data_IF_164496150286
#
_entry.id   IF_164496150286
#
_cell.length_a   1.000
_cell.length_b   1.000
_cell.length_c   1.000
_cell.angle_alpha   90.00
_cell.angle_beta   90.00
_cell.angle_gamma   90.00
#
_symmetry.space_group_name_H-M   'P 1'
#
loop_
_entity.id
_entity.type
_entity.pdbx_description
1 polymer ?
#
# COMPACT_ATOMS: atom_id res chain seq x y z
N UNK A 1 3.44 -3.72 -10.80
CA UNK A 1 3.76 -5.01 -9.74
C UNK A 1 4.94 -4.26 -8.59
N UNK A 2 6.50 -4.08 -9.23
CA UNK A 2 6.90 -2.93 -8.28
C UNK A 2 8.32 -2.68 -8.91
N UNK A 3 8.83 -1.57 -8.73
CA UNK A 3 10.02 -0.82 -9.37
C UNK A 3 10.88 -0.65 -8.49
N UNK A 4 12.52 -0.72 -9.51
CA UNK A 4 13.81 -0.09 -8.38
C UNK A 4 13.80 1.14 -8.54
N UNK A 5 14.57 1.54 -8.03
CA UNK A 5 15.53 2.56 -7.80
C UNK A 5 17.04 2.92 -7.09
N UNK A 6 17.28 2.90 -8.05
CA UNK A 6 19.31 3.01 -8.06
C UNK A 6 19.83 4.04 -7.90
N UNK A 7 20.43 4.85 -6.76
CA UNK A 7 20.60 5.95 -7.27
C UNK A 7 22.08 6.37 -5.68
N UNK A 8 22.71 7.10 -6.63
CA UNK A 8 23.61 7.39 -5.59
C UNK A 8 23.51 8.79 -4.79
N UNK A 9 21.92 9.70 -4.81
CA UNK A 9 21.98 10.69 -3.68
C UNK A 9 21.02 10.21 -2.42
N UNK A 10 21.32 10.68 -1.40
CA UNK A 10 20.69 10.21 -0.15
C UNK A 10 19.57 11.04 0.42
N UNK A 11 19.55 11.05 1.44
CA UNK A 11 18.35 12.07 2.67
C UNK A 11 16.91 12.07 1.73
N UNK A 12 16.87 13.42 1.47
CA UNK A 12 15.65 14.34 0.99
C UNK A 12 15.20 13.91 -1.01
N UNK A 13 16.56 14.30 -1.02
CA UNK A 13 16.73 14.12 -2.74
C UNK A 13 16.26 12.75 -3.09
N UNK A 14 17.19 11.52 -2.38
CA UNK A 14 16.50 9.99 -2.59
C UNK A 14 15.25 9.83 -2.22
N UNK A 15 14.46 10.06 -1.17
CA UNK A 15 13.13 10.39 -0.69
C UNK A 15 11.81 11.08 -1.63
N UNK A 16 12.25 12.27 -2.14
CA UNK A 16 11.61 12.80 -2.92
C UNK A 16 11.54 12.22 -4.59
N UNK A 17 12.79 11.00 -4.98
CA UNK A 17 12.57 10.59 -5.97
C UNK A 17 11.80 8.68 -5.46
N UNK A 18 11.72 8.54 -4.66
CA UNK A 18 11.29 7.43 -4.65
C UNK A 18 9.66 8.15 -4.48
N UNK A 19 9.19 9.27 -3.69
CA UNK A 19 7.98 9.62 -3.86
C UNK A 19 7.32 10.24 -4.49
N UNK A 20 8.02 10.56 -5.81
CA UNK A 20 7.90 10.88 -7.35
C UNK A 20 7.33 9.55 -7.88
N UNK A 21 8.29 8.34 -7.65
CA UNK A 21 7.87 7.10 -8.74
C UNK A 21 6.50 6.73 -7.86
N UNK A 22 6.19 6.79 -6.57
CA UNK A 22 4.84 6.46 -6.10
C UNK A 22 4.39 6.81 -6.24
N UNK A 23 3.82 8.13 -6.55
CA UNK A 23 2.96 9.57 -7.01
C UNK A 23 2.54 8.97 -8.40
N UNK A 24 3.29 8.57 -8.93
CA UNK A 24 3.17 8.45 -10.82
C UNK A 24 3.15 6.82 -11.63
N UNK A 25 3.61 5.82 -10.63
CA UNK A 25 3.21 4.58 -11.19
C UNK A 25 2.84 4.04 -10.51
N UNK A 26 1.85 2.83 -11.35
CA UNK A 26 0.48 2.01 -10.73
C UNK A 26 1.81 0.88 -10.32
N UNK A 27 2.54 0.84 -9.22
CA UNK A 27 3.16 -0.47 -8.00
C UNK A 27 3.09 -0.30 -7.00
N UNK A 28 2.88 -1.63 -6.46
CA UNK A 28 2.43 -1.90 -5.24
C UNK A 28 3.94 -1.62 -3.95
N UNK A 29 5.25 -2.17 -4.38
CA UNK A 29 6.57 -1.67 -4.34
C UNK A 29 7.16 -0.56 -4.67
N UNK A 30 8.07 -0.20 -3.90
CA UNK A 30 9.45 0.72 -4.48
C UNK A 30 10.84 0.04 -4.38
N UNK A 31 12.12 -0.39 -4.87
CA UNK A 31 12.53 -1.09 -3.96
C UNK A 31 13.99 -0.36 -4.10
N UNK A 32 14.10 0.67 -2.99
CA UNK A 32 15.42 1.47 -2.94
C UNK A 32 16.46 0.75 -2.70
N UNK A 33 17.49 1.11 -3.57
CA UNK A 33 19.04 1.11 -3.61
C UNK A 33 19.43 -0.76 -2.83
N UNK A 34 18.34 -1.57 -3.11
CA UNK A 34 18.63 -2.83 -3.28
C UNK A 34 18.28 -3.94 -4.40
N UNK A 35 19.22 -5.17 -4.23
CA UNK A 35 18.98 -6.00 -5.66
C UNK A 35 17.43 -6.15 -5.61
N UNK A 36 16.70 -6.25 -6.60
CA UNK A 36 14.98 -6.48 -6.79
C UNK A 36 14.88 -7.38 -6.97
N UNK A 37 15.30 -8.61 -7.49
CA UNK A 37 14.65 -10.02 -7.41
C UNK A 37 14.72 -10.06 -5.83
N UNK A 38 15.31 -10.16 -5.17
CA UNK A 38 15.67 -11.12 -4.07
C UNK A 38 14.66 -9.17 -2.66
N UNK A 39 14.98 -8.33 -3.10
CA UNK A 39 14.39 -7.62 -2.24
C UNK A 39 12.70 -7.51 -2.16
N UNK A 40 11.99 -7.84 -2.92
CA UNK A 40 10.70 -7.93 -3.94
C UNK A 40 9.64 -8.69 -3.15
N UNK A 41 10.89 -10.31 -2.77
CA UNK A 41 10.11 -10.88 -2.42
C UNK A 41 10.25 -11.12 -1.01
N UNK A 42 10.81 -9.67 0.23
CA UNK A 42 11.40 -9.55 1.68
C UNK A 42 12.29 -10.35 1.79
N UNK A 43 13.47 -9.80 1.28
CA UNK A 43 14.52 -9.62 2.09
C UNK A 43 14.97 -9.56 3.71
N UNK A 44 16.25 -9.70 4.19
CA UNK A 44 16.19 -9.76 5.67
C UNK A 44 16.77 -7.89 5.89
N UNK A 45 16.64 -7.77 4.98
CA UNK A 45 17.26 -6.18 4.83
C UNK A 45 16.01 -4.87 5.07
N UNK A 46 14.79 -5.20 4.41
CA UNK A 46 13.92 -4.57 3.81
C UNK A 46 12.23 -4.50 4.98
N UNK A 47 12.44 -5.98 5.94
CA UNK A 47 10.59 -5.71 5.96
C UNK A 47 9.67 -6.43 5.42
N UNK A 48 9.73 -6.40 4.57
CA UNK A 48 8.77 -6.81 3.75
C UNK A 48 8.51 -8.38 3.95
N UNK A 49 7.31 -8.69 4.47
CA UNK A 49 7.19 -10.37 4.36
C UNK A 49 7.44 -10.95 3.18
N UNK A 50 8.45 -11.98 3.93
CA UNK A 50 8.85 -13.07 2.82
C UNK A 50 7.65 -13.81 1.91
N UNK A 51 8.05 -13.80 0.55
CA UNK A 51 6.83 -14.34 -0.17
C UNK A 51 7.91 -14.45 -1.59
N UNK A 52 7.26 -15.65 -2.57
CA UNK A 52 7.67 -15.86 -3.38
C UNK A 52 6.22 -15.26 -4.53
N UNK A 53 5.27 -14.71 -3.77
CA UNK A 53 3.93 -14.69 -4.63
C UNK A 53 3.61 -12.93 -3.67
N UNK A 54 3.62 -12.05 -5.25
CA UNK A 54 3.44 -10.54 -4.71
C UNK A 54 2.14 -9.99 -5.46
N UNK A 55 1.33 -9.59 -4.72
CA UNK A 55 0.12 -9.11 -4.86
C UNK A 55 0.49 -7.64 -6.11
N UNK A 56 -0.30 -7.27 -6.84
CA UNK A 56 -0.45 -6.12 -7.91
C UNK A 56 -0.90 -5.19 -7.70
N UNK A 57 -1.85 -5.41 -6.09
CA UNK A 57 -3.29 -4.63 -6.34
C UNK A 57 -4.42 -4.73 -7.43
N UNK A 58 -5.10 -3.92 -7.85
CA UNK A 58 -6.39 -3.39 -8.23
C UNK A 58 -5.93 -3.45 -9.94
N UNK A 59 -4.45 -2.72 -9.66
CA UNK A 59 -3.94 -2.21 -10.74
C UNK A 59 -3.16 -3.61 -11.98
N UNK A 60 -3.52 -4.65 -10.96
CA UNK A 60 -2.66 -5.75 -11.52
C UNK A 60 -3.82 -6.71 -11.60
N UNK A 61 -4.61 -6.56 -11.57
CA UNK A 61 -6.40 -7.38 -11.38
C UNK A 61 -5.57 -8.34 -10.11
N UNK A 62 -5.62 -7.77 -9.03
CA UNK A 62 -5.64 -8.63 -7.93
C UNK A 62 -6.34 -7.92 -6.81
N UNK A 63 -6.59 -8.85 -5.64
CA UNK A 63 -7.19 -8.50 -4.13
C UNK A 63 -6.45 -7.88 -3.66
N UNK A 64 -4.86 -7.73 -3.38
CA UNK A 64 -4.51 -7.68 -2.51
C UNK A 64 -2.42 -6.46 -3.37
N UNK A 65 -2.11 -6.01 -2.60
CA UNK A 65 -1.09 -5.73 -3.12
C UNK A 65 0.37 -5.95 -2.20
N UNK A 66 0.30 -6.73 -1.12
CA UNK A 66 1.31 -7.15 0.02
C UNK A 66 1.79 -8.31 -0.83
N UNK A 67 2.92 -8.62 0.19
CA UNK A 67 3.43 -9.81 -0.10
C UNK A 67 2.75 -11.13 0.32
N UNK A 68 2.24 -11.66 -0.25
CA UNK A 68 1.13 -12.73 0.51
C UNK A 68 2.02 -13.58 1.07
N UNK A 69 0.93 -13.76 2.54
CA UNK A 69 1.71 -14.44 3.37
C UNK A 69 0.25 -15.34 4.51
N UNK A 70 0.58 -15.74 5.54
CA UNK A 70 -0.38 -17.08 5.94
C UNK A 70 -1.52 -15.78 6.59
N UNK A 71 -1.67 -14.86 6.86
CA UNK A 71 -2.91 -14.33 7.11
C UNK A 71 -3.81 -14.36 5.86
N UNK A 72 -3.55 -13.90 4.74
CA UNK A 72 -4.27 -14.46 3.56
C UNK A 72 -4.76 -15.44 3.10
N UNK A 73 -4.55 -17.08 4.27
CA UNK A 73 -4.85 -18.51 4.14
C UNK A 73 -5.84 -18.05 5.49
N UNK A 74 -5.86 -17.17 6.19
CA UNK A 74 -6.52 -16.87 7.45
C UNK A 74 -8.26 -16.56 6.98
N UNK A 75 -9.45 -17.23 7.91
CA UNK A 75 -10.95 -16.66 8.26
C UNK A 75 -10.93 -15.88 9.18
N UNK A 76 -11.09 -14.65 8.92
CA UNK A 76 -11.59 -13.52 10.92
C UNK A 76 -13.01 -14.31 11.11
N UNK A 77 -13.52 -14.83 11.79
CA UNK A 77 -14.55 -14.58 12.52
C UNK A 77 -14.73 -13.33 13.30
N UNK A 78 -15.72 -12.31 13.48
CA UNK A 78 -15.89 -11.19 14.32
C UNK A 78 -17.10 -11.70 14.61
N UNK A 79 -17.34 -12.04 16.27
CA UNK A 79 -18.62 -12.10 17.26
C UNK A 79 -19.08 -9.72 17.25
N UNK A 80 -19.87 -9.95 16.64
CA UNK A 80 -20.73 -8.07 17.02
C UNK A 80 -21.70 -8.09 17.97
N UNK A 81 -22.08 -7.45 18.75
CA UNK A 81 -22.85 -6.97 19.65
C UNK A 81 -23.41 -5.69 19.41
N UNK A 82 -24.86 -5.16 19.38
CA UNK A 82 -25.56 -4.10 19.69
C UNK A 82 -24.57 -3.13 20.19
N UNK A 83 -24.80 -2.02 19.77
CA UNK A 83 -23.68 -0.94 20.65
C UNK A 83 -25.27 0.41 20.34
N UNK A 84 -25.21 2.02 21.12
CA UNK A 84 -25.86 2.17 21.15
C UNK A 84 -25.84 3.19 19.36
N UNK A 85 -26.82 3.37 18.47
CA UNK A 85 -26.58 4.46 17.21
C UNK A 85 -25.79 5.37 17.42
N UNK A 86 -24.84 5.91 16.57
CA UNK A 86 -24.33 7.01 16.54
C UNK A 86 -24.48 7.29 14.50
N UNK A 87 -25.53 7.91 14.60
CA UNK A 87 -25.97 8.30 12.93
C UNK A 87 -25.20 9.37 13.03
N UNK A 88 -23.86 9.51 11.98
CA UNK A 88 -23.42 10.36 11.59
C UNK A 88 -23.76 11.76 10.54
N UNK A 89 -24.13 13.10 11.04
CA UNK A 89 -24.38 13.70 9.43
C UNK A 89 -23.83 13.70 8.44
N UNK A 90 -24.73 14.14 7.16
CA UNK A 90 -23.90 13.78 6.33
C UNK A 90 -22.67 14.75 5.60
N UNK A 91 -22.90 15.73 6.27
CA UNK A 91 -21.84 17.33 6.62
C UNK A 91 -20.55 16.72 7.10
N UNK A 92 -20.50 16.08 8.06
CA UNK A 92 -19.48 15.03 8.94
C UNK A 92 -18.69 14.17 8.15
N UNK A 93 -19.53 13.06 7.13
CA UNK A 93 -18.84 12.79 6.38
C UNK A 93 -18.18 13.02 4.59
N UNK A 94 -18.85 14.32 4.28
CA UNK A 94 -18.41 14.82 3.06
C UNK A 94 -18.43 16.00 3.07
N UNK A 95 -17.76 16.70 3.82
CA UNK A 95 -17.76 18.26 3.80
C UNK A 95 -16.76 18.28 2.95
N UNK A 96 -15.36 17.80 2.89
CA UNK A 96 -14.12 18.16 2.03
C UNK A 96 -14.97 17.58 0.62
N UNK A 97 -15.83 16.63 0.32
CA UNK A 97 -16.14 16.15 -1.50
C UNK A 97 -17.19 17.69 -1.53
N UNK A 98 -17.88 18.10 -0.91
CA UNK A 98 -18.62 19.30 -0.88
C UNK A 98 -18.15 20.55 -1.70
N UNK A 99 -16.82 20.66 -0.56
CA UNK A 99 -16.22 21.63 -0.49
C UNK A 99 -15.35 21.84 -2.17
N UNK A 100 -15.00 20.70 -2.50
CA UNK A 100 -14.37 20.52 -4.07
C UNK A 100 -15.39 20.41 -5.05
N UNK A 101 -16.67 19.78 -5.12
CA UNK A 101 -17.69 19.98 -5.67
C UNK A 101 -19.37 20.29 -5.34
N UNK A 102 -19.14 21.48 -5.77
CA UNK A 102 -20.76 21.84 -4.61
C UNK A 102 -21.78 21.23 -5.47
N UNK A 103 -22.82 21.25 -4.61
CA UNK A 103 -24.13 20.52 -4.77
C UNK A 103 -24.80 21.48 -6.29
#
# INVERSE_FOLDING_TARGET
HSVGLHTASSGAVMEGRADDLASHLPVARIIVNQAHAIATGGSFENGLPFSLSMGCGTWGKNNFSDNMNYRHYLNTTRIVRPIAEKVPEVEDLLENYFSQFPK
#
